data_IF_864325067376
#
_entry.id   IF_864325067376
#
_cell.length_a   1.000
_cell.length_b   1.000
_cell.length_c   1.000
_cell.angle_alpha   90.00
_cell.angle_beta   90.00
_cell.angle_gamma   90.00
#
_symmetry.space_group_name_H-M   'P 1'
#
loop_
_entity.id
_entity.type
_entity.pdbx_description
1 polymer ?
#
# COMPACT_ATOMS: atom_id res chain seq x y z
N UNK A 1 50.71 13.72 -34.25
CA UNK A 1 49.82 15.13 -34.11
C UNK A 1 48.58 14.35 -33.60
N UNK A 2 47.85 14.48 -32.33
CA UNK A 2 46.71 14.04 -32.08
C UNK A 2 45.47 15.71 -32.46
N UNK A 3 45.14 15.33 -33.14
CA UNK A 3 43.41 16.19 -33.44
C UNK A 3 42.38 16.13 -32.22
N UNK A 4 42.73 17.39 -30.62
CA UNK A 4 42.09 17.60 -30.15
C UNK A 4 40.52 17.75 -30.58
N UNK A 5 39.92 16.80 -31.22
CA UNK A 5 38.26 17.52 -31.54
C UNK A 5 37.74 17.80 -29.94
N UNK A 6 37.99 19.43 -30.28
CA UNK A 6 36.84 20.12 -28.99
C UNK A 6 35.66 19.60 -29.39
N UNK A 7 34.85 18.99 -28.39
CA UNK A 7 33.57 18.04 -28.33
C UNK A 7 33.10 20.47 -28.22
N UNK A 8 32.57 20.18 -29.46
CA UNK A 8 31.69 21.72 -29.11
C UNK A 8 30.81 21.75 -28.33
N UNK A 9 31.12 22.70 -26.94
CA UNK A 9 30.28 23.04 -26.10
C UNK A 9 28.91 23.24 -26.58
N UNK A 10 27.48 22.87 -26.20
CA UNK A 10 26.33 22.81 -26.69
C UNK A 10 26.00 24.40 -26.29
N UNK A 11 25.67 25.55 -26.88
CA UNK A 11 25.16 26.88 -26.62
C UNK A 11 23.72 26.55 -25.28
N UNK A 12 23.84 27.56 -24.41
CA UNK A 12 23.09 27.77 -23.30
C UNK A 12 21.86 27.69 -24.06
N UNK A 13 21.67 28.74 -24.90
CA UNK A 13 19.96 28.87 -25.81
C UNK A 13 19.72 27.43 -26.29
N UNK A 14 20.54 26.47 -27.13
CA UNK A 14 20.25 24.90 -27.45
C UNK A 14 19.83 24.57 -26.02
N UNK A 15 20.67 24.78 -25.13
CA UNK A 15 20.22 23.40 -23.93
C UNK A 15 19.03 24.46 -23.44
N UNK A 16 18.83 25.60 -23.45
CA UNK A 16 17.57 25.88 -23.23
C UNK A 16 15.80 25.46 -23.49
N UNK A 17 16.57 25.41 -24.92
CA UNK A 17 15.30 25.04 -25.79
C UNK A 17 15.02 23.25 -25.65
N UNK A 18 15.98 22.58 -25.32
CA UNK A 18 15.86 20.93 -24.77
C UNK A 18 15.22 20.86 -23.84
N UNK A 19 15.59 21.99 -22.99
CA UNK A 19 15.10 21.54 -21.69
C UNK A 19 13.46 21.99 -21.64
N UNK A 20 13.39 22.76 -21.97
CA UNK A 20 11.89 22.87 -22.69
C UNK A 20 11.05 22.13 -23.14
N UNK A 21 11.49 21.57 -24.31
CA UNK A 21 10.67 20.75 -24.83
C UNK A 21 10.68 19.27 -24.02
N UNK A 22 11.28 19.19 -23.45
CA UNK A 22 11.69 17.62 -22.23
C UNK A 22 10.81 18.15 -21.24
N UNK A 23 10.82 19.02 -20.95
CA UNK A 23 9.37 19.50 -20.09
C UNK A 23 8.04 19.67 -20.25
N UNK A 24 8.31 19.96 -21.52
CA UNK A 24 6.62 20.25 -22.19
C UNK A 24 5.72 18.52 -22.36
N UNK A 25 7.38 17.46 -23.07
CA UNK A 25 7.40 16.44 -23.06
C UNK A 25 6.16 15.69 -21.88
N UNK A 26 7.05 15.84 -20.70
CA UNK A 26 7.19 15.68 -19.48
C UNK A 26 5.25 16.07 -18.94
N UNK A 27 5.03 17.09 -19.03
CA UNK A 27 3.79 17.44 -18.56
C UNK A 27 2.96 16.85 -19.70
N UNK A 28 2.93 17.12 -20.63
CA UNK A 28 1.51 16.67 -22.04
C UNK A 28 1.57 15.01 -21.41
N UNK A 29 2.43 14.48 -21.62
CA UNK A 29 2.76 12.86 -21.51
C UNK A 29 2.56 11.92 -20.07
N UNK A 30 4.19 12.45 -19.71
CA UNK A 30 4.02 11.55 -18.21
C UNK A 30 3.37 11.89 -17.20
N UNK A 31 3.34 13.34 -16.74
CA UNK A 31 2.60 13.36 -15.50
C UNK A 31 0.91 13.16 -15.90
N UNK A 32 0.10 12.96 -16.73
CA UNK A 32 -0.80 12.53 -17.38
C UNK A 32 -0.61 11.33 -16.97
N UNK A 33 -0.21 9.90 -17.26
CA UNK A 33 0.18 9.05 -17.44
C UNK A 33 0.62 9.04 -15.94
N UNK A 34 1.19 8.98 -15.05
CA UNK A 34 1.30 8.79 -13.55
C UNK A 34 0.28 8.91 -12.89
N UNK A 35 -0.64 10.69 -13.68
CA UNK A 35 -2.10 10.42 -12.75
C UNK A 35 -3.10 9.39 -13.15
N UNK A 36 -3.39 8.72 -14.51
CA UNK A 36 -3.90 7.79 -14.70
C UNK A 36 -3.67 6.43 -13.93
N UNK A 37 -2.01 6.03 -13.50
CA UNK A 37 -1.79 4.73 -12.84
C UNK A 37 -2.57 5.02 -11.15
N UNK A 38 -2.18 6.33 -10.72
CA UNK A 38 -2.63 6.59 -9.53
C UNK A 38 -4.34 7.03 -9.27
N UNK A 39 -4.58 7.30 -10.29
CA UNK A 39 -6.18 6.82 -10.30
C UNK A 39 -6.34 5.30 -10.00
N UNK A 40 -6.27 4.52 -11.08
CA UNK A 40 -6.51 3.01 -11.21
C UNK A 40 -6.46 2.40 -10.00
N UNK A 41 -5.01 2.50 -9.48
CA UNK A 41 -4.77 2.12 -7.92
C UNK A 41 -5.37 2.43 -6.78
N UNK A 42 -6.37 3.81 -6.70
CA UNK A 42 -7.51 4.55 -5.61
C UNK A 42 -8.46 3.55 -6.32
N UNK A 43 -8.42 3.15 -7.57
CA UNK A 43 -9.56 2.48 -7.62
C UNK A 43 -9.89 0.97 -7.14
N UNK A 44 -8.68 -0.13 -7.19
CA UNK A 44 -8.41 -0.82 -7.24
C UNK A 44 -8.06 -0.86 -5.94
N UNK A 45 -7.81 -0.31 -5.57
CA UNK A 45 -7.17 0.12 -3.47
C UNK A 45 -8.74 -0.49 -2.89
N UNK A 46 -9.90 -0.20 -3.40
CA UNK A 46 -11.49 -0.77 -3.17
C UNK A 46 -10.99 -1.84 -2.01
N UNK A 47 -11.37 -1.69 -0.29
CA UNK A 47 -10.82 -2.35 0.50
C UNK A 47 -11.63 -4.00 0.25
N UNK A 48 -10.29 -4.74 1.16
CA UNK A 48 -10.69 -5.89 1.61
C UNK A 48 -12.13 -5.48 2.41
N UNK A 49 -13.31 -6.39 3.03
CA UNK A 49 -14.06 -5.76 3.92
C UNK A 49 -13.84 -6.26 5.31
N UNK A 50 -12.90 -5.47 5.80
CA UNK A 50 -12.04 -5.64 7.26
C UNK A 50 -13.30 -5.36 8.37
N UNK A 51 -13.87 -4.66 7.88
CA UNK A 51 -14.98 -4.17 9.61
C UNK A 51 -15.30 -5.66 9.63
N UNK A 52 -16.22 -6.71 8.82
CA UNK A 52 -16.75 -7.41 8.84
C UNK A 52 -16.22 -8.94 9.44
N UNK A 53 -14.52 -8.64 8.94
CA UNK A 53 -13.90 -9.65 9.21
C UNK A 53 -13.46 -9.66 10.90
N UNK A 54 -13.36 -8.22 11.39
CA UNK A 54 -12.92 -7.92 12.31
C UNK A 54 -13.72 -7.83 13.68
N UNK A 55 -14.87 -7.93 13.54
CA UNK A 55 -16.08 -8.05 14.17
C UNK A 55 -16.27 -9.44 14.04
N UNK A 56 -16.36 -10.20 13.42
CA UNK A 56 -16.40 -11.90 13.34
C UNK A 56 -15.30 -12.43 14.41
N UNK A 57 -14.10 -11.78 14.11
CA UNK A 57 -13.05 -12.19 14.59
C UNK A 57 -13.37 -11.92 16.13
N UNK A 58 -13.32 -10.88 16.96
CA UNK A 58 -13.73 -10.40 17.62
C UNK A 58 -14.93 -11.31 18.46
N UNK A 59 -16.35 -11.24 17.77
CA UNK A 59 -17.41 -12.15 18.12
C UNK A 59 -16.42 -13.66 18.81
N UNK A 60 -16.04 -14.24 17.61
CA UNK A 60 -15.45 -15.67 17.66
C UNK A 60 -14.54 -15.49 19.14
N UNK A 61 -13.45 -14.62 19.33
CA UNK A 61 -12.96 -14.41 20.76
C UNK A 61 -13.91 -14.15 21.88
N UNK A 62 -14.80 -13.44 21.74
CA UNK A 62 -15.94 -13.21 22.77
C UNK A 62 -16.66 -14.72 23.29
N UNK A 63 -16.76 -14.90 22.44
CA UNK A 63 -18.09 -16.38 22.54
C UNK A 63 -16.66 -17.62 23.28
N UNK A 64 -15.52 -17.85 22.46
CA UNK A 64 -14.51 -18.23 23.54
C UNK A 64 -13.99 -18.25 24.91
N UNK A 65 -14.21 -16.74 25.32
CA UNK A 65 -13.85 -16.61 26.52
C UNK A 65 -14.86 -16.93 27.30
N UNK A 66 -16.13 -16.90 26.63
CA UNK A 66 -17.86 -16.82 27.57
C UNK A 66 -17.90 -18.26 27.97
N UNK A 67 -17.19 -19.37 27.04
CA UNK A 67 -17.57 -20.86 27.17
C UNK A 67 -16.97 -21.39 28.26
N UNK A 68 -17.76 -22.13 29.42
CA UNK A 68 -17.50 -22.23 30.87
C UNK A 68 -17.56 -24.10 30.58
N UNK A 69 -16.61 -24.59 31.02
CA UNK A 69 -16.17 -25.99 30.63
C UNK A 69 -16.71 -26.31 32.13
N UNK A 70 -17.08 -25.65 33.40
CA UNK A 70 -17.37 -26.20 34.79
C UNK A 70 -18.71 -26.64 34.60
N UNK A 71 -19.69 -25.31 33.72
CA UNK A 71 -20.56 -25.72 33.83
C UNK A 71 -21.09 -26.93 33.39
N UNK A 72 -20.56 -27.42 32.10
CA UNK A 72 -20.61 -29.07 31.58
C UNK A 72 -20.53 -29.99 32.48
N UNK A 73 -20.01 -29.43 33.94
CA UNK A 73 -19.41 -30.54 34.87
C UNK A 73 -21.03 -30.67 35.50
N UNK A 74 -21.74 -30.24 35.88
CA UNK A 74 -22.50 -29.57 36.84
C UNK A 74 -23.88 -30.30 36.94
N UNK A 75 -24.24 -30.99 35.64
CA UNK A 75 -25.34 -31.60 35.40
C UNK A 75 -26.49 -30.66 35.52
N UNK A 76 -27.84 -30.90 34.90
CA UNK A 76 -28.85 -30.18 35.45
C UNK A 76 -29.27 -29.08 34.70
N UNK A 77 -29.19 -28.06 34.96
CA UNK A 77 -29.68 -26.50 34.71
C UNK A 77 -28.45 -25.98 34.03
N UNK A 78 -26.87 -26.70 34.91
CA UNK A 78 -26.14 -25.73 34.09
C UNK A 78 -25.17 -26.64 33.08
N UNK A 79 -25.53 -27.66 32.59
CA UNK A 79 -25.56 -28.05 31.28
C UNK A 79 -26.07 -27.62 29.97
N UNK A 80 -26.92 -26.87 30.36
CA UNK A 80 -28.38 -26.01 29.76
C UNK A 80 -27.09 -24.79 29.47
N UNK A 81 -26.40 -24.16 30.26
CA UNK A 81 -25.78 -22.84 29.97
C UNK A 81 -24.36 -23.58 29.54
N UNK A 82 -23.96 -24.51 29.40
CA UNK A 82 -22.71 -25.23 28.57
C UNK A 82 -22.93 -25.30 27.16
N UNK A 83 -24.30 -25.94 26.81
CA UNK A 83 -24.58 -26.21 25.83
C UNK A 83 -25.31 -25.00 24.49
N UNK A 84 -25.77 -24.14 25.45
CA UNK A 84 -26.27 -22.54 25.05
C UNK A 84 -24.73 -21.83 24.10
N UNK A 85 -23.70 -22.12 25.10
CA UNK A 85 -22.41 -21.32 25.15
C UNK A 85 -21.71 -21.47 23.64
N UNK A 86 -21.57 -23.23 23.80
CA UNK A 86 -21.00 -24.13 22.91
C UNK A 86 -21.75 -23.76 21.20
N UNK A 87 -22.90 -23.61 21.28
CA UNK A 87 -24.09 -23.47 20.19
C UNK A 87 -23.62 -22.30 19.41
N UNK A 88 -23.18 -20.75 20.45
CA UNK A 88 -22.91 -19.69 20.28
C UNK A 88 -21.89 -19.63 19.21
N UNK A 89 -20.79 -20.02 20.23
CA UNK A 89 -19.50 -20.70 19.65
C UNK A 89 -19.37 -21.31 18.61
N UNK A 90 -20.16 -22.44 18.00
CA UNK A 90 -19.96 -23.08 16.79
C UNK A 90 -20.98 -22.23 15.84
N UNK A 91 -21.82 -21.49 15.96
CA UNK A 91 -22.08 -20.90 15.06
C UNK A 91 -21.34 -18.97 14.54
N UNK A 92 -20.50 -18.44 15.96
CA UNK A 92 -19.44 -17.82 15.57
C UNK A 92 -18.27 -18.48 14.60
N UNK A 93 -17.82 -19.45 14.81
CA UNK A 93 -16.88 -20.13 13.95
C UNK A 93 -17.05 -20.55 12.87
N UNK A 94 -18.32 -21.06 12.46
CA UNK A 94 -18.84 -20.94 10.81
C UNK A 94 -19.54 -20.03 10.39
N UNK A 95 -19.67 -18.86 11.45
CA UNK A 95 -19.58 -17.30 10.15
C UNK A 95 -18.22 -16.54 9.88
N UNK A 96 -17.71 -16.79 11.00
CA UNK A 96 -15.70 -16.53 10.90
C UNK A 96 -15.32 -17.11 9.28
N UNK A 97 -15.74 -18.52 9.63
CA UNK A 97 -15.28 -19.51 8.46
C UNK A 97 -15.66 -18.98 6.86
N UNK A 98 -16.81 -19.00 7.10
CA UNK A 98 -17.93 -18.42 5.69
C UNK A 98 -16.86 -16.58 5.24
N UNK A 99 -16.94 -16.09 6.21
CA UNK A 99 -15.87 -14.73 5.82
C UNK A 99 -14.70 -14.78 5.43
N UNK A 100 -13.88 -15.60 5.94
CA UNK A 100 -12.24 -16.20 5.74
C UNK A 100 -12.28 -16.40 4.36
N UNK A 101 -13.63 -17.26 3.83
CA UNK A 101 -13.74 -18.14 2.56
C UNK A 101 -13.36 -16.98 1.59
N UNK A 102 -14.59 -15.99 2.09
CA UNK A 102 -14.65 -14.59 1.06
C UNK A 102 -13.84 -13.94 0.52
N UNK A 103 -12.98 -13.49 1.82
CA UNK A 103 -12.24 -12.72 1.80
C UNK A 103 -10.90 -13.06 0.98
N UNK A 104 -10.44 -14.31 1.27
CA UNK A 104 -9.28 -14.88 0.64
C UNK A 104 -9.53 -15.15 -1.24
N UNK A 105 -10.99 -15.23 -1.16
CA UNK A 105 -11.02 -15.67 -2.60
C UNK A 105 -11.30 -14.12 -3.33
N UNK A 106 -11.79 -13.25 -3.06
CA UNK A 106 -11.64 -11.72 -3.35
C UNK A 106 -10.41 -11.22 -3.86
N UNK A 107 -9.51 -11.60 -2.98
CA UNK A 107 -8.00 -11.47 -2.61
C UNK A 107 -6.97 -12.09 -3.58
N UNK A 108 -7.29 -13.34 -3.81
CA UNK A 108 -6.90 -14.24 -4.96
C UNK A 108 -6.91 -13.56 -6.33
N UNK A 109 -8.51 -12.93 -6.54
CA UNK A 109 -8.85 -12.09 -7.71
C UNK A 109 -8.16 -10.46 -7.82
N UNK A 110 -8.11 -10.59 -7.14
CA UNK A 110 -7.43 -8.98 -6.48
C UNK A 110 -6.19 -9.15 -6.50
N UNK A 111 -5.56 -9.60 -6.52
CA UNK A 111 -4.16 -9.35 -6.04
C UNK A 111 -3.22 -9.09 -7.32
N UNK A 112 -3.34 -10.46 -8.45
CA UNK A 112 -2.62 -9.76 -9.73
C UNK A 112 -2.75 -8.93 -10.16
N UNK A 113 -4.35 -7.75 -10.53
CA UNK A 113 -4.20 -6.84 -10.95
C UNK A 113 -4.11 -5.63 -10.27
N UNK A 114 -3.78 -5.60 -8.73
CA UNK A 114 -3.08 -4.15 -8.26
C UNK A 114 -1.64 -4.64 -8.92
N UNK A 115 -1.21 -5.71 -9.38
CA UNK A 115 0.32 -6.10 -9.05
C UNK A 115 0.50 -5.24 -10.40
N UNK A 116 0.00 -5.78 -11.25
CA UNK A 116 -0.17 -4.67 -12.78
C UNK A 116 0.19 -3.55 -13.04
N UNK A 117 -0.84 -2.71 -12.42
CA UNK A 117 -0.90 -1.42 -11.82
C UNK A 117 0.66 -1.20 -10.90
N UNK A 118 0.75 -1.80 -10.01
CA UNK A 118 2.67 -1.43 -9.84
C UNK A 118 3.30 -1.38 -10.32
N UNK A 119 3.70 -2.30 -11.22
CA UNK A 119 4.72 -2.50 -12.21
C UNK A 119 4.23 -1.47 -13.40
N UNK A 120 3.49 -0.68 -13.57
CA UNK A 120 2.98 0.26 -14.53
C UNK A 120 3.33 1.86 -13.58
N UNK A 121 3.39 1.75 -12.74
CA UNK A 121 3.93 3.25 -11.74
C UNK A 121 5.39 3.05 -11.63
N UNK A 122 5.65 2.08 -11.24
CA UNK A 122 7.47 1.84 -11.72
C UNK A 122 8.24 2.25 -12.63
N UNK A 123 7.53 1.56 -13.69
CA UNK A 123 7.86 1.50 -14.91
C UNK A 123 7.29 3.11 -15.35
N UNK A 124 6.82 3.96 -15.43
CA UNK A 124 6.52 5.24 -15.44
C UNK A 124 7.36 6.60 -14.77
N UNK A 125 7.31 5.89 -13.19
CA UNK A 125 8.27 6.45 -12.18
C UNK A 125 9.91 6.73 -12.42
N UNK A 126 10.26 6.02 -13.29
CA UNK A 126 11.80 5.10 -13.77
C UNK A 126 11.82 6.06 -15.06
N UNK A 127 10.62 6.26 -16.28
CA UNK A 127 10.94 6.69 -17.11
C UNK A 127 11.33 8.26 -16.59
N UNK A 128 9.89 9.37 -15.85
CA UNK A 128 10.58 10.09 -15.52
C UNK A 128 11.63 10.55 -14.60
N UNK A 129 12.07 9.44 -13.72
CA UNK A 129 13.43 9.72 -13.45
C UNK A 129 14.37 10.27 -13.84
N UNK A 130 14.47 9.44 -15.23
CA UNK A 130 15.40 9.49 -16.14
C UNK A 130 15.71 11.03 -17.09
N UNK A 131 14.21 11.17 -17.50
CA UNK A 131 14.27 12.57 -18.17
C UNK A 131 14.49 13.65 -16.98
N UNK A 132 14.21 13.47 -15.54
CA UNK A 132 14.99 14.62 -14.68
C UNK A 132 16.02 14.70 -14.72
N UNK A 133 16.59 13.73 -14.15
CA UNK A 133 17.60 13.83 -14.88
C UNK A 133 19.31 14.00 -16.17
N UNK A 134 18.26 13.71 -17.20
CA UNK A 134 18.62 14.34 -18.29
C UNK A 134 18.82 16.19 -18.70
N UNK A 135 17.42 16.22 -17.92
CA UNK A 135 17.21 17.73 -17.71
C UNK A 135 18.19 18.87 -16.47
N UNK A 136 18.52 17.84 -15.62
CA UNK A 136 19.49 18.10 -14.75
C UNK A 136 20.89 18.66 -15.08
N UNK A 137 20.88 17.58 -15.84
CA UNK A 137 22.66 17.92 -16.24
C UNK A 137 22.44 19.06 -17.59
N UNK A 138 21.69 19.08 -18.15
CA UNK A 138 21.29 20.17 -19.81
C UNK A 138 21.55 21.66 -18.80
N UNK A 139 20.82 21.43 -17.68
CA UNK A 139 20.87 23.14 -17.09
C UNK A 139 22.01 23.36 -16.11
N UNK A 140 22.96 22.28 -15.77
CA UNK A 140 24.08 22.49 -15.51
C UNK A 140 25.26 22.56 -16.30
N UNK A 141 25.16 22.20 -17.40
CA UNK A 141 25.97 22.56 -18.65
C UNK A 141 25.64 24.07 -19.22
N UNK A 142 24.34 24.64 -19.01
CA UNK A 142 23.70 25.53 -19.45
C UNK A 142 24.44 26.44 -18.20
N UNK A 143 24.25 26.47 -17.35
CA UNK A 143 25.07 27.61 -16.71
C UNK A 143 26.07 27.16 -16.48
N UNK A 144 26.96 26.61 -16.89
CA UNK A 144 28.85 26.72 -16.88
C UNK A 144 28.73 27.21 -18.15
N UNK A 145 28.15 27.35 -19.31
CA UNK A 145 28.41 28.15 -20.20
C UNK A 145 27.72 29.88 -20.01
N UNK A 146 26.75 29.97 -19.16
CA UNK A 146 26.36 31.18 -19.07
C UNK A 146 27.31 32.39 -18.18
N UNK A 147 27.87 31.26 -17.39
CA UNK A 147 29.04 31.79 -16.70
C UNK A 147 30.21 32.19 -16.76
N UNK A 148 30.74 31.67 -18.18
CA UNK A 148 31.96 31.51 -19.12
C UNK A 148 31.43 32.58 -20.07
N UNK A 149 30.41 32.88 -20.21
CA UNK A 149 29.90 34.24 -21.12
C UNK A 149 29.70 35.50 -20.16
N UNK A 150 29.30 35.30 -19.08
CA UNK A 150 29.09 36.63 -18.32
C UNK A 150 30.95 36.86 -17.93
N UNK A 151 31.62 35.85 -18.08
CA UNK A 151 33.19 36.64 -17.60
C UNK A 151 33.75 37.69 -18.95
N UNK A 152 32.98 36.77 -20.22
CA UNK A 152 33.53 37.42 -21.72
C UNK A 152 32.82 38.49 -21.99
N UNK A 153 31.55 38.76 -21.24
CA UNK A 153 30.57 39.89 -21.72
C UNK A 153 31.32 41.40 -21.42
N UNK A 154 31.26 42.06 -22.25
CA UNK A 154 31.18 43.84 -21.74
C UNK A 154 29.69 44.34 -21.36
N UNK A 155 29.66 45.65 -21.17
CA UNK A 155 28.71 45.85 -20.18
C UNK A 155 27.41 46.25 -21.08
N UNK A 156 26.19 45.65 -21.07
CA UNK A 156 24.82 46.09 -22.23
C UNK A 156 24.06 44.77 -22.57
N UNK A 157 23.65 44.97 -23.42
CA UNK A 157 22.95 44.44 -24.06
C UNK A 157 23.41 43.09 -24.40
N UNK A 158 24.66 42.73 -24.22
CA UNK A 158 24.83 41.16 -24.02
C UNK A 158 24.79 40.58 -22.92
N UNK A 159 24.79 41.48 -22.31
CA UNK A 159 24.49 41.17 -20.09
C UNK A 159 22.82 41.12 -19.85
N UNK A 160 22.10 41.52 -20.47
CA UNK A 160 20.86 41.61 -20.19
C UNK A 160 20.39 40.21 -20.76
N UNK A 161 20.95 39.80 -22.07
CA UNK A 161 20.38 38.52 -22.86
C UNK A 161 20.57 36.92 -22.26
N UNK A 162 21.72 37.56 -20.95
CA UNK A 162 22.25 36.36 -20.33
C UNK A 162 21.42 36.46 -19.54
N UNK A 163 21.15 37.43 -18.64
CA UNK A 163 20.29 37.37 -16.92
C UNK A 163 19.10 37.03 -17.45
N UNK A 164 18.49 37.37 -18.68
CA UNK A 164 17.09 36.80 -19.58
C UNK A 164 17.17 35.06 -19.17
N UNK A 165 18.08 34.40 -20.43
CA UNK A 165 18.47 32.77 -20.15
C UNK A 165 18.83 32.70 -18.82
N UNK A 166 19.53 32.95 -17.81
CA UNK A 166 19.85 32.69 -16.64
C UNK A 166 17.99 32.41 -15.41
N UNK A 167 17.25 33.77 -15.89
CA UNK A 167 16.02 33.54 -15.08
C UNK A 167 15.12 32.37 -16.14
N UNK A 168 15.35 32.42 -16.90
CA UNK A 168 14.45 31.05 -17.76
C UNK A 168 15.00 29.93 -16.86
N UNK A 169 16.48 29.91 -17.02
CA UNK A 169 17.22 28.53 -16.41
C UNK A 169 16.98 28.29 -15.12
N UNK A 170 16.54 29.65 -14.22
CA UNK A 170 16.09 29.20 -12.88
C UNK A 170 14.37 28.46 -12.66
N UNK A 171 13.61 29.00 -13.84
CA UNK A 171 12.25 29.06 -14.05
C UNK A 171 12.13 27.35 -14.18
N UNK A 172 12.81 26.68 -15.04
CA UNK A 172 13.22 25.89 -16.35
C UNK A 172 13.76 24.71 -14.68
N UNK A 173 14.50 24.83 -13.63
CA UNK A 173 15.12 24.17 -12.84
C UNK A 173 14.47 23.92 -11.72
N UNK A 174 13.22 24.82 -11.17
CA UNK A 174 11.80 24.77 -10.36
C UNK A 174 10.72 23.88 -10.97
N UNK A 175 10.42 23.67 -11.99
CA UNK A 175 9.85 22.57 -12.42
C UNK A 175 10.18 21.80 -12.60
N UNK A 176 11.22 21.28 -12.64
CA UNK A 176 12.28 20.03 -12.89
C UNK A 176 12.33 19.32 -11.45
N UNK A 177 12.50 20.09 -10.36
CA UNK A 177 12.21 20.01 -9.36
C UNK A 177 11.00 19.51 -8.79
N UNK A 178 10.22 20.55 -8.81
CA UNK A 178 8.69 19.99 -8.68
C UNK A 178 8.12 18.29 -9.52
N UNK A 179 8.67 18.30 -10.99
CA UNK A 179 8.89 17.15 -11.38
C UNK A 179 10.00 16.03 -10.27
N UNK A 180 11.06 16.19 -9.98
CA UNK A 180 11.17 15.08 -9.04
C UNK A 180 10.38 14.94 -7.79
N UNK A 181 9.93 15.94 -7.07
CA UNK A 181 9.58 15.54 -5.98
C UNK A 181 8.32 14.72 -6.39
N UNK A 182 7.32 14.70 -7.54
CA UNK A 182 6.58 14.20 -8.13
C UNK A 182 7.04 12.74 -7.96
N UNK A 183 8.24 12.03 -8.88
CA UNK A 183 8.80 11.30 -9.14
C UNK A 183 8.88 10.33 -7.75
N UNK A 184 9.65 11.31 -6.56
CA UNK A 184 9.83 10.91 -5.46
C UNK A 184 8.33 10.51 -4.32
N UNK A 185 7.79 11.25 -4.95
CA UNK A 185 6.05 10.59 -4.61
C UNK A 185 5.42 9.46 -4.78
N UNK A 186 5.44 9.18 -5.83
CA UNK A 186 5.04 7.91 -6.80
C UNK A 186 6.20 6.92 -6.49
N UNK A 187 7.15 6.88 -5.98
CA UNK A 187 8.26 5.87 -5.29
C UNK A 187 7.36 5.30 -4.09
N UNK A 188 6.70 6.40 -3.11
CA UNK A 188 6.93 6.24 -1.38
C UNK A 188 5.16 5.45 -2.37
N UNK A 189 4.45 5.90 -2.86
CA UNK A 189 3.12 5.15 -3.17
C UNK A 189 3.51 3.86 -3.94
N UNK A 190 4.29 3.77 -4.37
CA UNK A 190 4.73 1.81 -5.03
C UNK A 190 5.03 1.17 -3.31
N UNK A 191 6.20 2.09 -2.87
CA UNK A 191 6.58 1.30 -1.52
C UNK A 191 5.73 0.66 -0.42
N UNK A 192 4.71 1.39 0.06
CA UNK A 192 3.50 1.41 0.52
C UNK A 192 2.42 0.46 -0.29
N UNK A 193 2.30 0.39 -1.58
CA UNK A 193 1.56 -0.74 -1.98
C UNK A 193 2.26 -2.15 -1.90
N UNK A 194 3.57 -1.96 -2.10
CA UNK A 194 3.98 -3.26 -1.97
C UNK A 194 4.08 -3.60 -0.02
N UNK A 195 4.01 -3.17 0.87
CA UNK A 195 3.82 -3.17 2.06
C UNK A 195 2.37 -3.41 2.14
N UNK A 196 1.32 -2.63 1.92
CA UNK A 196 -0.46 -3.06 1.86
C UNK A 196 -0.48 -4.33 1.56
N UNK A 197 0.25 -4.72 0.09
CA UNK A 197 0.19 -6.80 -0.55
C UNK A 197 0.39 -7.60 0.78
N UNK A 198 1.71 -7.10 1.23
CA UNK A 198 2.66 -8.17 2.36
C UNK A 198 1.81 -8.22 3.35
N UNK A 199 0.61 -6.86 3.92
CA UNK A 199 0.64 -7.46 4.87
C UNK A 199 -0.87 -8.03 4.67
N UNK A 200 -1.59 -7.65 3.49
CA UNK A 200 -2.49 -9.27 2.69
C UNK A 200 -2.28 -10.28 2.83
N UNK A 201 -1.39 -10.62 2.27
CA UNK A 201 -0.77 -11.97 2.06
C UNK A 201 -0.61 -12.57 3.25
N UNK A 202 -0.04 -11.82 4.18
CA UNK A 202 0.66 -12.30 6.05
C UNK A 202 -1.22 -12.41 6.51
N UNK A 203 -2.00 -11.68 6.28
CA UNK A 203 -3.77 -11.94 7.01
C UNK A 203 -3.83 -13.04 6.24
N UNK A 204 -3.95 -12.96 5.02
CA UNK A 204 -4.79 -14.25 4.22
C UNK A 204 -3.99 -15.82 4.74
N UNK A 205 -2.53 -16.00 4.65
CA UNK A 205 -1.97 -17.30 5.20
C UNK A 205 -2.22 -17.41 6.47
N UNK A 206 -2.35 -16.06 7.50
CA UNK A 206 -2.90 -16.59 8.93
C UNK A 206 -3.74 -16.95 8.91
N UNK A 207 -5.33 -17.03 8.43
CA UNK A 207 -6.67 -17.01 8.20
C UNK A 207 -6.72 -18.21 7.25
N UNK A 208 -6.14 -19.07 7.07
CA UNK A 208 -6.11 -20.13 5.99
C UNK A 208 -5.29 -21.00 6.44
N UNK A 209 -4.31 -21.02 7.14
CA UNK A 209 -3.20 -21.49 7.68
C UNK A 209 -2.98 -22.20 9.18
N UNK A 210 -3.51 -20.91 9.51
CA UNK A 210 -3.73 -20.99 11.61
C UNK A 210 -4.92 -20.84 12.01
N UNK A 211 -5.77 -19.63 11.73
CA UNK A 211 -7.37 -19.78 12.10
C UNK A 211 -8.05 -20.56 11.69
N UNK A 212 -8.02 -21.18 10.07
CA UNK A 212 -9.52 -21.92 9.91
C UNK A 212 -8.95 -23.77 10.53
N UNK A 213 -7.99 -23.93 10.29
CA UNK A 213 -7.60 -24.93 11.08
C UNK A 213 -7.80 -24.95 12.57
N UNK A 214 -7.57 -24.16 13.36
CA UNK A 214 -7.79 -24.14 14.91
C UNK A 214 -8.93 -24.13 15.14
N UNK A 215 -9.93 -23.45 14.21
CA UNK A 215 -11.64 -23.40 14.21
C UNK A 215 -11.96 -24.52 14.10
N UNK A 216 -11.32 -25.45 13.03
CA UNK A 216 -11.82 -27.13 12.69
C UNK A 216 -11.11 -27.50 13.91
N UNK A 217 -10.25 -27.91 14.54
CA UNK A 217 -9.98 -28.24 15.62
C UNK A 217 -10.89 -28.08 16.42
N UNK A 218 -10.88 -26.89 16.76
CA UNK A 218 -12.02 -26.82 18.48
C UNK A 218 -13.43 -27.17 18.27
N UNK A 219 -14.14 -27.01 16.86
CA UNK A 219 -15.05 -27.56 16.66
C UNK A 219 -15.24 -29.19 16.24
N UNK A 220 -13.86 -30.12 16.13
CA UNK A 220 -13.90 -31.09 16.51
C UNK A 220 -13.84 -31.64 17.46
N UNK A 221 -13.27 -30.82 18.76
CA UNK A 221 -13.41 -31.32 19.99
C UNK A 221 -14.63 -31.25 20.84
N UNK A 222 -15.10 -29.66 20.61
CA UNK A 222 -15.96 -29.38 21.00
C UNK A 222 -17.77 -29.99 20.85
N UNK A 223 -18.15 -30.60 19.29
CA UNK A 223 -18.90 -31.27 19.71
C UNK A 223 -19.26 -32.65 19.98
N UNK A 224 -18.71 -33.64 20.26
CA UNK A 224 -19.29 -34.38 20.94
C UNK A 224 -19.02 -34.02 22.31
N UNK A 225 -18.55 -33.15 22.75
CA UNK A 225 -18.79 -32.79 24.60
C UNK A 225 -20.21 -32.22 24.22
N UNK A 226 -19.97 -31.37 23.33
CA UNK A 226 -21.97 -30.74 23.39
C UNK A 226 -22.79 -31.61 23.41
N UNK A 227 -22.69 -32.57 22.41
CA UNK A 227 -23.82 -33.92 22.30
C UNK A 227 -23.56 -34.77 23.85
N UNK A 228 -22.37 -35.13 24.40
CA UNK A 228 -22.59 -35.47 26.02
C UNK A 228 -23.29 -34.83 26.93
N UNK A 229 -23.15 -33.80 26.80
CA UNK A 229 -24.04 -32.79 27.76
C UNK A 229 -25.21 -32.81 27.50
N UNK A 230 -25.63 -33.49 26.40
CA UNK A 230 -27.34 -33.23 26.73
C UNK A 230 -27.92 -34.26 27.44
N UNK A 231 -26.61 -35.34 27.27
CA UNK A 231 -27.33 -36.61 28.85
C UNK A 231 -26.54 -37.43 29.62
N UNK A 232 -25.58 -36.30 30.15
CA UNK A 232 -24.73 -36.63 31.25
C UNK A 232 -23.61 -35.44 31.21
N UNK A 233 -23.17 -35.72 33.06
CA UNK A 233 -22.36 -34.48 33.08
C UNK A 233 -20.83 -34.96 32.39
N UNK A 234 -20.13 -34.16 32.00
CA UNK A 234 -18.78 -34.11 31.62
C UNK A 234 -17.75 -34.43 32.34
N UNK A 235 -16.49 -35.30 32.23
CA UNK A 235 -15.73 -35.84 33.24
C UNK A 235 -14.51 -35.18 32.96
N UNK A 236 -13.30 -34.17 33.59
CA UNK A 236 -12.46 -33.06 33.58
C UNK A 236 -11.56 -33.80 32.50
N UNK A 237 -11.29 -35.25 31.82
CA UNK A 237 -10.04 -35.12 31.14
C UNK A 237 -10.69 -35.66 29.92
N UNK A 238 -12.14 -35.58 29.46
CA UNK A 238 -12.71 -35.08 28.19
C UNK A 238 -12.82 -33.61 27.63
N UNK A 239 -12.73 -32.88 28.66
CA UNK A 239 -12.28 -31.27 28.47
C UNK A 239 -11.30 -30.84 27.94
N UNK A 240 -10.13 -31.35 28.14
CA UNK A 240 -8.92 -30.93 28.01
C UNK A 240 -8.30 -30.84 26.81
N UNK A 241 -8.64 -31.73 25.98
CA UNK A 241 -8.45 -31.21 24.57
C UNK A 241 -9.20 -30.30 23.89
N UNK A 242 -10.62 -30.32 24.47
CA UNK A 242 -11.31 -28.95 23.75
C UNK A 242 -10.60 -27.75 24.81
N UNK A 243 -10.21 -27.35 26.22
CA UNK A 243 -9.45 -26.33 26.38
C UNK A 243 -7.99 -26.27 25.40
N UNK A 244 -7.59 -26.69 25.23
CA UNK A 244 -6.20 -26.55 24.53
C UNK A 244 -6.76 -26.04 23.05
N UNK A 245 -7.51 -26.96 22.29
CA UNK A 245 -7.76 -26.36 21.29
C UNK A 245 -8.63 -24.73 21.54
N UNK A 246 -9.28 -24.42 22.52
CA UNK A 246 -9.69 -23.37 22.62
C UNK A 246 -8.57 -22.24 22.83
N UNK A 247 -7.36 -22.37 23.83
CA UNK A 247 -6.36 -21.72 23.94
C UNK A 247 -5.75 -21.19 22.87
N UNK A 248 -5.60 -22.68 21.98
CA UNK A 248 -4.88 -22.42 20.70
C UNK A 248 -5.42 -21.46 19.78
N UNK A 249 -6.98 -21.58 19.11
CA UNK A 249 -7.44 -20.60 18.42
C UNK A 249 -7.41 -19.05 19.25
N UNK A 250 -7.90 -18.90 20.54
CA UNK A 250 -7.48 -17.58 21.11
C UNK A 250 -6.10 -16.86 20.58
N UNK A 251 -5.40 -17.52 20.69
CA UNK A 251 -3.68 -16.90 20.23
C UNK A 251 -3.86 -16.79 19.00
N UNK A 252 -4.61 -17.53 17.97
CA UNK A 252 -4.67 -17.22 16.09
C UNK A 252 -5.32 -16.04 15.85
N UNK A 253 -6.85 -15.87 16.65
CA UNK A 253 -7.36 -14.88 16.55
C UNK A 253 -7.14 -13.70 16.92
N UNK A 254 -6.14 -13.86 18.11
CA UNK A 254 -5.58 -12.59 18.58
C UNK A 254 -4.69 -11.94 17.68
N UNK A 255 -3.57 -12.96 16.81
CA UNK A 255 -2.38 -12.45 16.06
C UNK A 255 -3.37 -12.23 14.64
N UNK A 256 -4.55 -12.60 13.99
CA UNK A 256 -5.18 -11.96 12.94
C UNK A 256 -6.07 -10.57 13.47
N UNK A 257 -6.26 -10.23 14.54
CA UNK A 257 -6.60 -9.21 14.75
C UNK A 257 -5.51 -7.78 14.62
N UNK A 258 -4.79 -8.66 14.96
CA UNK A 258 -3.23 -7.14 15.16
C UNK A 258 -2.77 -7.45 13.96
N UNK A 259 -2.87 -7.83 12.60
CA UNK A 259 -2.42 -8.17 11.50
C UNK A 259 -3.83 -7.17 10.76
N UNK A 260 -5.23 -7.24 11.41
CA UNK A 260 -5.98 -6.31 10.58
C UNK A 260 -5.89 -4.93 10.60
N UNK A 261 -5.04 -3.96 12.36
CA UNK A 261 -5.16 -3.33 12.77
C UNK A 261 -3.56 -2.26 12.02
N UNK A 262 -2.46 -3.54 11.48
CA UNK A 262 -1.65 -3.33 10.81
C UNK A 262 -2.00 -3.17 9.03
N UNK A 263 -2.68 -3.41 8.43
CA UNK A 263 -3.68 -3.75 7.29
C UNK A 263 -4.15 -2.46 6.85
N UNK A 264 -4.65 -1.99 8.23
CA UNK A 264 -5.78 -0.64 8.22
C UNK A 264 -5.08 0.34 8.21
N UNK A 265 -3.95 0.53 9.25
CA UNK A 265 -2.34 1.51 8.81
C UNK A 265 -1.91 1.56 7.70
N UNK A 266 -1.27 0.42 6.88
CA UNK A 266 -0.92 0.58 5.52
C UNK A 266 -2.13 0.65 4.83
N UNK A 267 -3.05 0.70 4.83
CA UNK A 267 -4.35 0.99 3.86
C UNK A 267 -4.19 2.81 3.82
N UNK A 268 -4.20 3.18 5.13
CA UNK A 268 -4.21 4.37 5.58
C UNK A 268 -3.05 5.56 4.77
N UNK A 269 -1.88 4.63 5.33
CA UNK A 269 -0.65 5.21 4.74
C UNK A 269 -1.00 5.71 3.35
N UNK A 270 -1.30 4.03 2.15
CA UNK A 270 -1.73 4.14 0.93
C UNK A 270 -2.39 5.24 0.52
N UNK A 271 -3.16 5.81 1.23
CA UNK A 271 -4.13 6.67 0.79
C UNK A 271 -3.97 7.83 1.44
N UNK A 272 -3.21 8.38 2.19
CA UNK A 272 -2.62 9.60 2.08
C UNK A 272 -0.96 10.10 1.25
N UNK A 273 -0.45 9.34 0.73
CA UNK A 273 0.51 9.28 -0.61
C UNK A 273 0.16 9.21 -1.41
N UNK A 274 -1.34 8.09 -2.06
CA UNK A 274 -2.31 9.01 -3.17
C UNK A 274 -2.38 10.36 -3.33
N UNK A 275 -2.95 11.01 -1.85
CA UNK A 275 -3.25 12.16 -2.30
C UNK A 275 -2.17 13.14 -2.72
N UNK A 276 -1.02 12.72 -1.78
CA UNK A 276 -0.24 13.74 -2.18
C UNK A 276 0.32 13.69 -3.46
N UNK A 277 0.32 12.69 -3.83
CA UNK A 277 0.78 12.79 -5.04
C UNK A 277 -0.21 13.41 -6.21
N UNK A 278 -1.63 13.63 -6.35
CA UNK A 278 -2.27 13.74 -6.53
C UNK A 278 -2.49 15.28 -6.43
N UNK A 279 -2.06 16.17 -5.34
CA UNK A 279 -1.91 17.65 -5.49
C UNK A 279 -0.27 17.93 -5.98
N UNK A 280 0.59 17.35 -6.05
CA UNK A 280 1.62 17.43 -6.56
C UNK A 280 1.98 17.45 -8.09
N UNK A 281 0.76 16.22 -8.56
CA UNK A 281 0.59 16.17 -10.24
C UNK A 281 0.19 17.70 -10.59
N UNK A 282 -1.04 17.78 -9.61
CA UNK A 282 -2.11 18.96 -10.24
C UNK A 282 -0.87 20.34 -10.11
N UNK A 283 -0.45 20.42 -9.12
CA UNK A 283 0.37 22.11 -8.99
C UNK A 283 1.68 21.93 -10.02
N UNK A 284 2.24 20.69 -10.48
CA UNK A 284 3.09 20.89 -11.85
C UNK A 284 2.56 20.82 -13.00
N UNK A 285 1.29 20.86 -13.27
CA UNK A 285 0.22 20.63 -14.46
C UNK A 285 0.41 22.27 -14.12
N UNK A 286 -0.31 22.82 -13.36
CA UNK A 286 -0.43 23.80 -13.53
C UNK A 286 1.04 24.85 -13.46
N UNK A 287 1.74 25.08 -12.76
CA UNK A 287 3.48 25.20 -13.11
C UNK A 287 3.61 25.33 -14.82
N UNK A 288 3.47 23.99 -15.33
CA UNK A 288 3.40 24.24 -16.94
C UNK A 288 2.41 24.75 -17.93
N UNK A 289 1.21 25.37 -17.24
CA UNK A 289 0.10 26.43 -17.93
C UNK A 289 0.75 27.84 -17.94
N UNK A 290 1.45 28.18 -16.69
CA UNK A 290 1.44 29.42 -16.55
C UNK A 290 3.05 30.11 -17.00
N UNK A 291 3.91 29.03 -17.44
CA UNK A 291 5.36 29.18 -18.42
C UNK A 291 5.21 29.40 -20.11
#
# INVERSE_FOLDING_TARGET
MATSVRMQRRPAAALAADVHELLESMARKRVPRLDAVRQRLQEARAGMELAALEDALHATHATTTTLDFLAGRSGGERSGEFLRQGQALAAAVAHLTRLTGEVVQREGVRSPVARLQWIDLVVESRSLRKRIRQGAQWLAEMGQDLAERRRQAQPGVAQRAIDELARRGASMHERLQAAHRLCSEARSVHMASEQLAGERAVLCATLLDRVLPACGRLDGELQPLLHAAGYRALVPTELIAAIDARHALQVELTQAAAQIIRLQAAEQELATRLAQMTDKARRLMDAFKEA
#
